data_IF_306949230807
#
_entry.id   IF_306949230807
#
_cell.length_a   1.000
_cell.length_b   1.000
_cell.length_c   1.000
_cell.angle_alpha   90.00
_cell.angle_beta   90.00
_cell.angle_gamma   90.00
#
_symmetry.space_group_name_H-M   'P 1'
#
loop_
_entity.id
_entity.type
_entity.pdbx_description
1 polymer ?
#
# COMPACT_ATOMS: atom_id res chain seq x y z
N UNK A 1 -20.01 29.01 -86.86
CA UNK A 1 -20.14 29.31 -85.29
C UNK A 1 -21.53 28.03 -85.22
N UNK A 2 -21.44 27.73 -84.04
CA UNK A 2 -22.81 26.87 -83.81
C UNK A 2 -22.53 25.83 -82.67
N UNK A 3 -22.34 26.29 -81.87
CA UNK A 3 -22.21 25.54 -80.18
C UNK A 3 -23.23 24.88 -79.90
N UNK A 4 -23.15 23.75 -79.59
CA UNK A 4 -24.63 22.87 -79.23
C UNK A 4 -24.27 22.90 -77.50
N UNK A 5 -24.99 23.42 -76.57
CA UNK A 5 -25.12 23.34 -75.22
C UNK A 5 -26.16 22.31 -74.38
N UNK A 6 -25.66 20.81 -74.17
CA UNK A 6 -26.64 19.66 -73.91
C UNK A 6 -26.98 20.09 -71.96
N UNK A 7 -27.60 20.49 -71.87
CA UNK A 7 -28.54 20.62 -70.40
C UNK A 7 -28.97 19.34 -69.90
N UNK A 8 -27.89 18.79 -69.07
CA UNK A 8 -28.38 17.46 -68.37
C UNK A 8 -29.47 17.75 -67.14
N UNK A 9 -30.50 16.79 -66.74
CA UNK A 9 -31.43 16.79 -66.31
C UNK A 9 -31.10 15.92 -64.66
N UNK A 10 -30.89 16.96 -64.04
CA UNK A 10 -31.08 16.31 -62.35
C UNK A 10 -32.32 15.67 -61.62
N UNK A 11 -31.99 14.61 -61.66
CA UNK A 11 -32.86 14.00 -60.51
C UNK A 11 -33.09 14.24 -58.95
N UNK A 12 -34.14 14.23 -58.32
CA UNK A 12 -34.10 14.96 -57.36
C UNK A 12 -34.14 13.43 -56.34
N UNK A 13 -33.00 13.95 -55.36
CA UNK A 13 -32.78 12.90 -54.80
C UNK A 13 -33.93 12.15 -53.39
N UNK A 14 -34.54 11.33 -52.61
CA UNK A 14 -35.37 10.75 -52.07
C UNK A 14 -35.45 11.10 -50.32
N UNK A 15 -36.05 12.51 -50.34
CA UNK A 15 -35.92 13.21 -49.22
C UNK A 15 -36.44 12.60 -48.10
N UNK A 16 -36.96 11.29 -47.72
CA UNK A 16 -37.56 10.28 -46.97
C UNK A 16 -36.27 9.78 -46.63
N UNK A 17 -35.91 8.93 -47.27
CA UNK A 17 -34.12 8.56 -46.88
C UNK A 17 -33.30 9.03 -46.18
N UNK A 18 -33.07 10.47 -46.58
CA UNK A 18 -32.40 10.92 -45.54
C UNK A 18 -32.59 11.64 -44.36
N UNK A 19 -33.85 11.65 -44.53
CA UNK A 19 -34.52 11.91 -42.90
C UNK A 19 -34.32 10.80 -42.11
N UNK A 20 -34.36 9.84 -42.65
CA UNK A 20 -34.29 8.31 -41.48
C UNK A 20 -33.16 8.28 -41.29
N UNK A 21 -31.93 8.43 -42.06
CA UNK A 21 -30.55 8.16 -42.42
C UNK A 21 -29.95 9.64 -40.99
N UNK A 22 -30.64 10.21 -40.89
CA UNK A 22 -30.56 11.39 -40.00
C UNK A 22 -30.77 10.68 -38.88
N UNK A 23 -31.83 10.57 -38.85
CA UNK A 23 -32.43 9.67 -37.46
C UNK A 23 -31.69 8.90 -36.73
N UNK A 24 -31.35 7.90 -37.49
CA UNK A 24 -30.59 6.61 -37.10
C UNK A 24 -29.23 7.25 -36.41
N UNK A 25 -28.82 7.99 -37.28
CA UNK A 25 -27.36 8.65 -37.01
C UNK A 25 -27.49 9.47 -35.75
N UNK A 26 -28.57 9.85 -35.87
CA UNK A 26 -28.82 10.39 -34.43
C UNK A 26 -29.26 10.08 -33.05
N UNK A 27 -29.45 8.81 -33.67
CA UNK A 27 -29.84 8.14 -32.31
C UNK A 27 -28.27 7.18 -32.10
N UNK A 28 -28.06 6.89 -32.69
CA UNK A 28 -26.43 6.29 -32.54
C UNK A 28 -25.82 7.09 -32.24
N UNK A 29 -25.69 8.61 -32.22
CA UNK A 29 -24.56 9.17 -31.29
C UNK A 29 -25.42 9.65 -29.86
N UNK A 30 -26.63 9.01 -29.81
CA UNK A 30 -27.26 9.35 -28.35
C UNK A 30 -26.66 8.67 -27.51
N UNK A 31 -26.08 7.14 -28.01
CA UNK A 31 -25.61 5.76 -27.21
C UNK A 31 -24.30 6.24 -26.32
N UNK A 32 -23.62 6.96 -26.15
CA UNK A 32 -22.70 7.20 -25.80
C UNK A 32 -22.58 8.36 -24.34
N UNK A 33 -23.27 7.70 -23.51
CA UNK A 33 -23.25 8.35 -22.35
C UNK A 33 -22.71 7.64 -21.12
N UNK A 34 -21.46 6.69 -21.88
CA UNK A 34 -20.58 6.29 -20.68
C UNK A 34 -20.13 6.94 -19.45
N UNK A 35 -20.52 7.07 -18.35
CA UNK A 35 -20.23 7.50 -17.28
C UNK A 35 -18.74 6.57 -17.25
N UNK A 36 -17.88 7.99 -16.78
CA UNK A 36 -16.63 8.19 -16.84
C UNK A 36 -15.99 6.78 -15.67
N UNK A 37 -15.49 5.61 -16.15
CA UNK A 37 -15.34 4.71 -15.06
C UNK A 37 -14.20 5.23 -13.92
N UNK A 38 -14.05 4.65 -12.62
CA UNK A 38 -13.07 5.59 -12.04
C UNK A 38 -11.89 5.07 -11.70
N UNK A 39 -11.73 3.92 -12.52
CA UNK A 39 -10.28 3.49 -12.65
C UNK A 39 -9.51 4.42 -13.43
N UNK A 40 -10.19 4.73 -15.02
CA UNK A 40 -9.46 5.60 -15.74
C UNK A 40 -9.76 7.14 -14.94
N UNK A 41 -10.54 7.44 -14.31
CA UNK A 41 -10.57 8.65 -13.63
C UNK A 41 -9.21 8.94 -12.51
N UNK A 42 -8.63 7.87 -12.39
CA UNK A 42 -7.33 7.68 -11.28
C UNK A 42 -6.39 7.94 -11.92
N UNK A 43 -6.68 7.46 -13.31
CA UNK A 43 -5.31 6.60 -14.03
C UNK A 43 -4.49 5.59 -14.05
N UNK A 44 -5.30 4.32 -12.71
CA UNK A 44 -5.32 2.95 -12.59
C UNK A 44 -5.66 2.35 -13.49
N UNK A 45 -4.94 0.96 -13.69
CA UNK A 45 -5.53 -0.19 -14.10
C UNK A 45 -6.24 -0.62 -13.18
N UNK A 46 -7.25 -1.55 -13.16
CA UNK A 46 -8.32 -2.34 -13.00
C UNK A 46 -7.97 -3.51 -11.85
N UNK A 47 -6.76 -4.16 -12.24
CA UNK A 47 -6.08 -5.50 -11.09
C UNK A 47 -5.16 -3.84 -10.32
N UNK A 48 -4.83 -2.73 -9.93
CA UNK A 48 -4.22 -2.07 -9.92
C UNK A 48 -4.58 -2.19 -7.93
N UNK A 49 -3.53 -2.23 -7.04
CA UNK A 49 -3.58 -2.58 -5.43
C UNK A 49 -3.92 -1.84 -4.90
N UNK A 50 -4.30 -1.85 -3.44
CA UNK A 50 -4.78 -0.41 -2.96
C UNK A 50 -3.86 0.65 -2.68
N UNK A 51 -2.73 0.03 -2.34
CA UNK A 51 -1.39 1.15 -2.81
C UNK A 51 -1.63 2.19 -3.96
N UNK A 52 -1.14 1.09 -4.98
CA UNK A 52 -1.62 2.01 -6.28
C UNK A 52 -2.89 2.72 -6.26
N UNK A 53 -3.47 2.60 -6.05
CA UNK A 53 -4.70 3.84 -5.90
C UNK A 53 -4.92 5.01 -5.07
N UNK A 54 -4.49 4.87 -4.23
CA UNK A 54 -3.82 5.71 -2.94
C UNK A 54 -2.69 6.49 -3.65
N UNK A 55 -1.70 6.37 -3.69
CA UNK A 55 -0.80 6.83 -4.81
C UNK A 55 -1.33 7.94 -5.99
N UNK A 56 -1.94 6.83 -6.80
CA UNK A 56 -2.39 7.80 -7.81
C UNK A 56 -3.61 9.22 -7.48
N UNK A 57 -4.19 8.56 -6.54
CA UNK A 57 -5.24 9.75 -5.94
C UNK A 57 -4.64 10.68 -4.85
N UNK A 58 -3.86 10.74 -3.93
CA UNK A 58 -2.56 11.77 -3.81
C UNK A 58 -2.20 12.55 -4.40
N UNK A 59 -1.48 11.90 -5.82
CA UNK A 59 -1.31 12.54 -6.80
C UNK A 59 -1.91 13.59 -7.58
N UNK A 60 -3.05 13.24 -7.94
CA UNK A 60 -4.71 13.82 -8.15
C UNK A 60 -4.39 14.97 -6.97
N UNK A 61 -4.99 15.01 -6.06
CA UNK A 61 -5.45 15.45 -4.89
C UNK A 61 -4.62 16.80 -5.22
N UNK A 62 -2.61 16.32 -4.73
CA UNK A 62 -2.46 17.56 -4.49
C UNK A 62 -2.58 18.29 -6.03
N UNK A 63 -2.51 18.49 -6.81
CA UNK A 63 -2.71 18.97 -7.89
C UNK A 63 -4.28 19.73 -8.33
N UNK A 64 -5.06 18.59 -8.18
CA UNK A 64 -6.23 19.20 -8.48
C UNK A 64 -6.82 20.17 -7.45
N UNK A 65 -6.66 19.83 -6.15
CA UNK A 65 -7.63 20.27 -4.93
C UNK A 65 -7.87 22.41 -5.19
N UNK A 66 -9.30 22.37 -4.88
CA UNK A 66 -10.15 23.18 -5.31
C UNK A 66 -9.00 24.18 -4.13
N UNK A 67 -8.30 24.41 -3.13
CA UNK A 67 -7.33 25.41 -2.81
C UNK A 67 -6.32 25.88 -3.47
N UNK A 68 -5.61 24.68 -4.35
CA UNK A 68 -4.50 25.66 -5.47
C UNK A 68 -5.73 25.53 -6.57
N UNK A 69 -6.53 25.29 -6.74
CA UNK A 69 -7.19 26.34 -7.86
C UNK A 69 -8.29 27.12 -8.17
N UNK A 70 -8.18 28.02 -7.33
CA UNK A 70 -9.02 28.57 -6.86
C UNK A 70 -9.59 29.97 -8.50
N UNK A 71 -8.81 29.95 -9.37
CA UNK A 71 -9.39 30.10 -10.43
C UNK A 71 -10.29 29.45 -11.78
N UNK A 72 -10.23 28.51 -11.08
CA UNK A 72 -11.40 27.48 -11.74
C UNK A 72 -12.40 26.94 -10.64
N UNK A 73 -13.49 27.94 -11.60
CA UNK A 73 -15.13 27.24 -11.39
C UNK A 73 -15.61 25.91 -10.94
N UNK A 74 -14.70 24.91 -11.71
CA UNK A 74 -14.97 23.34 -12.18
C UNK A 74 -14.41 23.03 -10.93
N UNK A 75 -13.49 23.35 -10.38
CA UNK A 75 -12.23 22.73 -9.87
C UNK A 75 -12.90 21.83 -8.15
N UNK A 76 -14.26 22.36 -8.06
CA UNK A 76 -14.83 21.54 -6.61
C UNK A 76 -15.56 20.22 -7.19
N UNK A 77 -16.19 19.93 -8.30
CA UNK A 77 -17.12 19.09 -9.19
C UNK A 77 -15.86 18.06 -9.40
N UNK A 78 -14.67 18.70 -10.13
CA UNK A 78 -14.37 17.69 -10.79
C UNK A 78 -13.36 16.82 -9.71
N UNK A 79 -12.84 17.69 -8.49
CA UNK A 79 -12.20 16.93 -7.42
C UNK A 79 -13.19 16.15 -6.78
N UNK A 80 -14.36 15.95 -6.68
CA UNK A 80 -15.23 15.26 -6.20
C UNK A 80 -15.85 14.32 -7.11
N UNK A 81 -15.76 14.35 -8.07
CA UNK A 81 -15.44 13.00 -8.76
C UNK A 81 -14.61 11.99 -8.35
N UNK A 82 -13.62 12.35 -8.39
CA UNK A 82 -11.80 11.74 -7.97
C UNK A 82 -12.18 11.16 -6.99
N UNK A 83 -12.47 12.24 -5.86
CA UNK A 83 -13.05 11.82 -4.56
C UNK A 83 -13.65 10.61 -4.54
N UNK A 84 -14.08 10.73 -4.91
CA UNK A 84 -15.89 9.56 -5.30
C UNK A 84 -15.16 8.61 -5.67
N UNK A 85 -14.67 8.52 -6.89
CA UNK A 85 -13.50 7.12 -7.71
C UNK A 85 -13.12 6.38 -6.29
N UNK A 86 -11.41 7.39 -5.80
CA UNK A 86 -11.08 6.81 -5.00
C UNK A 86 -11.78 6.44 -3.41
N UNK A 87 -12.99 7.16 -3.09
CA UNK A 87 -13.65 6.60 -1.70
C UNK A 87 -14.46 4.80 -1.96
N UNK A 88 -14.58 4.85 -3.37
CA UNK A 88 -15.25 3.82 -4.00
C UNK A 88 -14.00 2.13 -4.29
N UNK A 89 -12.93 2.91 -4.82
CA UNK A 89 -12.07 1.85 -4.87
C UNK A 89 -10.79 1.64 -4.02
N UNK A 90 -10.99 2.21 -2.66
CA UNK A 90 -10.09 2.16 -1.80
C UNK A 90 -10.89 1.01 -0.57
N UNK A 91 -11.86 0.80 -0.81
CA UNK A 91 -12.91 0.07 -0.08
C UNK A 91 -13.07 -1.20 -0.85
N UNK A 92 -12.40 -2.17 -0.44
CA UNK A 92 -12.88 -3.75 -1.03
C UNK A 92 -13.88 -4.01 -1.38
N UNK A 93 -14.93 -3.95 -0.82
CA UNK A 93 -16.17 -4.80 -0.98
C UNK A 93 -17.23 -3.69 -1.83
N UNK A 94 -16.95 -2.35 -1.72
CA UNK A 94 -17.57 -0.95 -2.63
C UNK A 94 -16.70 -1.33 -4.20
N UNK A 95 -15.41 -1.53 -3.93
CA UNK A 95 -14.72 -1.99 -5.43
C UNK A 95 -15.39 -2.98 -6.00
N UNK A 96 -16.12 -4.51 -5.36
CA UNK A 96 -16.32 -5.55 -5.87
C UNK A 96 -17.94 -5.17 -6.22
N UNK A 97 -18.20 -4.21 -5.54
CA UNK A 97 -19.85 -4.07 -6.03
C UNK A 97 -19.43 -3.05 -7.54
N UNK A 98 -18.78 -2.17 -7.29
CA UNK A 98 -18.59 -1.56 -8.23
C UNK A 98 -18.15 -1.85 -9.60
N UNK A 99 -17.25 -3.09 -9.61
CA UNK A 99 -16.83 -4.08 -10.56
C UNK A 99 -17.79 -5.03 -10.87
N UNK A 100 -19.08 -5.31 -10.44
CA UNK A 100 -20.02 -6.19 -10.72
C UNK A 100 -21.13 -5.58 -11.85
N UNK A 101 -21.41 -4.15 -10.97
CA UNK A 101 -22.61 -3.47 -11.38
C UNK A 101 -22.59 -1.93 -11.81
N UNK A 102 -20.82 -1.76 -11.88
CA UNK A 102 -20.89 -0.18 -12.03
C UNK A 102 -21.39 0.73 -10.97
N UNK A 103 -21.53 2.32 -11.36
CA UNK A 103 -22.09 3.26 -10.32
C UNK A 103 -23.51 2.75 -10.24
N UNK A 104 -24.18 2.34 -10.65
CA UNK A 104 -25.96 1.94 -10.69
C UNK A 104 -25.91 1.16 -9.35
N UNK A 105 -25.16 -0.10 -9.10
CA UNK A 105 -24.76 -0.57 -7.57
C UNK A 105 -24.42 0.06 -6.50
N UNK A 106 -24.14 1.13 -6.44
CA UNK A 106 -23.20 2.48 -5.35
C UNK A 106 -24.57 2.89 -4.95
N UNK A 107 -24.51 3.59 -3.77
CA UNK A 107 -25.56 4.03 -3.42
C UNK A 107 -24.94 6.06 -3.11
N UNK A 108 -26.23 6.57 -4.00
CA UNK A 108 -25.68 7.67 -4.26
C UNK A 108 -24.67 8.94 -3.11
N UNK A 109 -25.44 8.41 -2.06
CA UNK A 109 -24.17 9.22 -0.68
C UNK A 109 -23.00 9.18 -0.35
N UNK A 110 -22.17 8.15 -1.38
CA UNK A 110 -20.88 8.12 -1.04
C UNK A 110 -20.19 9.04 -2.10
N UNK A 111 -19.27 9.81 -1.11
CA UNK A 111 -18.38 10.73 -1.82
C UNK A 111 -18.09 12.21 -1.06
N UNK A 112 -19.43 12.73 -0.60
CA UNK A 112 -19.83 13.93 -0.72
C UNK A 112 -18.17 15.18 -0.08
N UNK A 113 -17.69 14.47 0.90
CA UNK A 113 -16.59 15.08 1.69
C UNK A 113 -15.14 14.95 0.95
N UNK A 114 -14.33 15.68 0.96
CA UNK A 114 -12.98 15.42 0.62
C UNK A 114 -12.02 16.51 2.26
N UNK A 115 -10.95 16.21 2.31
CA UNK A 115 -10.23 16.45 3.20
C UNK A 115 -9.26 17.73 2.58
N UNK A 116 -8.60 18.79 3.70
CA UNK A 116 -7.96 19.95 2.99
C UNK A 116 -6.42 19.49 2.18
N UNK A 117 -5.56 20.36 1.31
CA UNK A 117 -4.67 19.59 0.81
C UNK A 117 -3.65 19.89 1.48
N UNK A 118 -3.35 20.29 3.10
CA UNK A 118 -2.67 20.28 3.67
C UNK A 118 -2.73 18.29 4.14
N UNK A 119 -3.89 18.11 4.22
CA UNK A 119 -3.96 16.64 5.09
C UNK A 119 -3.58 15.56 3.65
N UNK A 120 -3.84 15.98 2.23
CA UNK A 120 -3.45 15.34 1.36
C UNK A 120 -1.52 14.90 1.37
N UNK A 121 -1.03 16.48 1.71
CA UNK A 121 0.44 16.52 1.66
C UNK A 121 0.88 15.87 2.71
N UNK A 122 0.73 15.93 3.81
CA UNK A 122 1.13 15.43 4.58
C UNK A 122 0.85 14.17 6.03
N UNK A 123 -0.66 13.94 5.68
CA UNK A 123 -1.53 13.06 6.60
C UNK A 123 -1.77 11.75 5.73
N UNK A 124 -1.64 12.06 4.68
CA UNK A 124 -2.18 10.88 3.87
C UNK A 124 -1.44 9.72 3.25
N UNK A 125 -1.59 8.70 3.17
CA UNK A 125 -0.77 7.35 2.41
C UNK A 125 0.63 7.71 3.46
N UNK A 126 0.90 7.62 4.52
CA UNK A 126 1.69 8.41 5.05
C UNK A 126 3.64 7.73 4.88
N UNK A 127 2.62 6.07 4.56
CA UNK A 127 4.03 4.56 4.31
C UNK A 127 3.63 4.52 3.27
N UNK A 128 2.61 5.05 1.85
CA UNK A 128 2.79 4.28 0.79
C UNK A 128 4.17 4.49 -0.19
N UNK A 129 4.95 5.40 0.44
CA UNK A 129 6.31 5.54 -0.20
C UNK A 129 7.49 4.67 -0.29
N UNK A 130 7.06 3.96 1.37
CA UNK A 130 8.17 2.87 1.84
C UNK A 130 7.82 1.36 1.69
N UNK A 131 8.52 1.14 0.80
CA UNK A 131 8.53 -0.21 0.38
C UNK A 131 8.91 -1.22 1.21
N UNK A 132 9.60 -0.99 2.36
CA UNK A 132 9.57 -1.58 3.65
C UNK A 132 8.60 -2.14 4.63
N UNK A 133 7.89 -1.07 4.50
CA UNK A 133 6.24 -0.70 5.52
C UNK A 133 5.22 -1.46 4.30
N UNK A 134 4.62 -2.55 4.97
CA UNK A 134 3.00 -2.87 4.66
C UNK A 134 2.51 -2.42 5.72
N UNK A 135 1.31 -1.43 4.21
CA UNK A 135 0.45 -1.20 5.32
C UNK A 135 -0.95 -2.10 5.09
N UNK A 136 -1.52 -2.31 6.04
CA UNK A 136 -2.62 -3.45 6.74
C UNK A 136 -3.96 -2.81 6.60
N UNK A 137 -4.60 -3.25 5.55
CA UNK A 137 -6.40 -3.01 6.20
C UNK A 137 -7.09 -4.42 7.05
N UNK A 138 -8.18 -4.28 7.04
CA UNK A 138 -9.13 -5.24 7.62
C UNK A 138 -8.93 -6.06 7.05
N UNK A 139 -9.28 -6.56 5.45
CA UNK A 139 -9.04 -7.85 4.91
C UNK A 139 -7.44 -8.55 4.93
N UNK A 140 -6.19 -7.52 4.90
CA UNK A 140 -5.20 -8.65 5.11
C UNK A 140 -5.01 -8.65 6.33
N UNK A 141 -5.20 -7.96 7.55
CA UNK A 141 -4.32 -7.65 8.85
C UNK A 141 -4.32 -9.25 9.61
N UNK A 142 -5.76 -9.87 9.32
CA UNK A 142 -5.62 -11.36 9.86
C UNK A 142 -4.87 -12.51 9.20
N UNK A 143 -4.71 -12.51 7.71
CA UNK A 143 -3.68 -13.10 7.30
C UNK A 143 -2.42 -13.21 7.53
N UNK A 144 -2.40 -11.75 7.95
CA UNK A 144 -0.78 -11.49 7.85
C UNK A 144 -0.03 -11.76 9.39
N UNK A 145 -0.80 -11.51 10.14
CA UNK A 145 -0.57 -11.62 11.55
C UNK A 145 -0.39 -13.41 12.07
N UNK A 146 -1.55 -13.97 11.03
CA UNK A 146 -1.25 -15.64 11.01
C UNK A 146 -0.38 -16.44 9.97
N UNK A 147 0.53 -15.92 9.32
CA UNK A 147 1.22 -16.25 8.37
C UNK A 147 2.97 -17.08 8.70
N UNK A 148 2.24 -17.30 9.80
CA UNK A 148 3.93 -17.76 10.70
C UNK A 148 5.24 -16.58 10.66
N UNK A 149 5.24 -15.87 10.46
CA UNK A 149 6.02 -14.49 10.09
C UNK A 149 5.81 -14.05 11.44
N UNK A 150 6.89 -13.08 11.76
CA UNK A 150 6.65 -12.27 13.03
C UNK A 150 6.42 -10.47 11.92
N UNK A 151 5.44 -10.01 13.04
CA UNK A 151 5.00 -8.70 12.57
C UNK A 151 5.55 -7.52 13.80
N UNK A 152 5.65 -6.85 13.24
CA UNK A 152 5.88 -5.50 13.85
C UNK A 152 5.00 -4.89 13.47
N UNK A 153 3.79 -4.01 14.00
CA UNK A 153 2.75 -3.83 13.48
C UNK A 153 2.52 -2.30 14.60
N UNK A 154 2.83 -1.03 13.40
CA UNK A 154 2.12 0.44 13.75
C UNK A 154 0.69 0.53 13.85
N UNK A 155 0.23 0.89 14.47
CA UNK A 155 -1.31 1.28 14.67
C UNK A 155 -1.27 3.17 14.69
N UNK A 156 -1.38 3.80 13.70
CA UNK A 156 -1.25 4.92 13.82
C UNK A 156 -3.00 5.19 13.46
N UNK A 157 -2.96 7.09 13.46
CA UNK A 157 -3.95 7.96 12.99
C UNK A 157 -4.05 8.66 12.56
N UNK A 158 -4.80 9.39 11.44
CA UNK A 158 -3.87 11.09 10.62
C UNK A 158 -4.26 11.85 11.44
N UNK A 159 -3.34 13.25 11.08
CA UNK A 159 -3.91 14.42 11.81
C UNK A 159 -3.57 13.83 13.68
N UNK A 160 -2.07 12.79 13.65
CA UNK A 160 -1.52 12.55 14.81
C UNK A 160 -0.44 12.77 15.06
N UNK A 161 0.11 13.92 16.31
CA UNK A 161 1.55 14.45 16.34
C UNK A 161 2.10 13.50 16.63
N UNK A 162 2.05 12.91 17.05
CA UNK A 162 3.07 11.60 17.79
C UNK A 162 3.13 10.53 17.06
N UNK A 163 2.40 10.20 15.51
CA UNK A 163 2.30 9.39 14.53
C UNK A 163 3.34 9.69 13.90
N UNK A 164 3.03 11.22 13.49
CA UNK A 164 4.69 12.18 12.17
C UNK A 164 5.56 11.82 13.34
N UNK A 165 5.72 12.46 14.49
CA UNK A 165 6.93 11.90 14.89
C UNK A 165 7.67 10.73 15.18
N UNK A 166 7.27 9.89 15.09
CA UNK A 166 7.23 8.26 15.01
C UNK A 166 7.83 8.26 13.34
N UNK A 167 6.84 8.94 12.46
CA UNK A 167 7.16 7.87 11.11
C UNK A 167 8.86 8.02 10.38
N UNK A 168 9.39 9.22 11.04
CA UNK A 168 10.84 8.89 10.54
C UNK A 168 11.71 8.17 10.64
N UNK A 169 11.27 7.22 12.70
CA UNK A 169 12.38 6.57 13.36
C UNK A 169 11.88 4.83 12.73
N UNK A 170 10.53 5.08 12.28
CA UNK A 170 9.58 4.02 12.22
C UNK A 170 10.04 3.46 10.48
N UNK A 171 10.44 4.26 9.63
CA UNK A 171 10.69 4.30 8.44
C UNK A 171 12.21 3.77 8.55
N UNK A 172 13.17 4.18 9.07
CA UNK A 172 15.19 3.52 9.53
C UNK A 172 14.82 2.20 10.07
N UNK A 173 13.74 1.93 11.22
CA UNK A 173 13.67 0.62 11.55
C UNK A 173 13.19 0.29 10.52
N UNK A 174 12.51 0.01 9.72
CA UNK A 174 11.56 -0.81 8.64
C UNK A 174 12.67 -1.36 8.19
N UNK A 175 13.81 -0.49 7.66
CA UNK A 175 15.13 -0.82 6.62
C UNK A 175 15.99 -1.52 7.44
N UNK A 176 16.55 -1.14 8.84
CA UNK A 176 17.11 -1.96 9.30
C UNK A 176 16.62 -3.82 9.31
N UNK A 177 15.32 -3.53 9.50
CA UNK A 177 14.47 -5.20 9.67
C UNK A 177 14.11 -5.71 8.39
N UNK A 178 14.37 -5.42 7.51
CA UNK A 178 14.38 -5.82 6.14
C UNK A 178 14.79 -7.53 6.23
N UNK A 179 14.07 -8.44 5.79
CA UNK A 179 14.39 -9.49 5.23
C UNK A 179 14.56 -10.23 6.58
N UNK A 180 14.57 -9.69 7.85
CA UNK A 180 14.01 -10.31 9.13
C UNK A 180 12.93 -10.38 9.71
N UNK A 181 12.11 -9.74 10.14
CA UNK A 181 10.41 -8.96 10.41
C UNK A 181 9.67 -8.55 9.34
N UNK A 182 8.73 -8.93 9.71
CA UNK A 182 7.51 -8.35 8.58
C UNK A 182 7.23 -7.18 9.65
N UNK A 183 7.41 -5.55 8.79
CA UNK A 183 7.09 -4.48 9.70
C UNK A 183 5.68 -3.61 8.51
N UNK A 184 4.81 -3.74 9.40
CA UNK A 184 3.72 -2.95 9.13
C UNK A 184 2.84 -1.98 9.56
N UNK A 185 1.72 -1.28 9.10
CA UNK A 185 0.98 -0.37 9.59
C UNK A 185 -0.33 -0.24 9.07
N UNK A 186 -1.48 0.02 10.35
CA UNK A 186 -2.25 -0.27 9.92
C UNK A 186 -3.22 1.23 10.51
N UNK A 187 -4.01 2.12 9.42
CA UNK A 187 -4.36 3.38 9.49
C UNK A 187 -5.83 3.12 10.15
N UNK A 188 -5.98 3.67 11.39
CA UNK A 188 -7.14 3.34 12.35
C UNK A 188 -7.89 4.10 11.81
N UNK A 189 -7.72 5.34 10.91
CA UNK A 189 -8.68 6.27 10.22
C UNK A 189 -9.98 5.61 9.69
N UNK A 190 -9.40 4.84 8.49
CA UNK A 190 -9.45 4.13 7.33
C UNK A 190 -10.13 3.31 8.27
N UNK A 191 -9.68 2.27 9.16
CA UNK A 191 -10.07 0.79 9.50
C UNK A 191 -10.20 1.00 11.30
N UNK A 192 -11.29 1.80 11.54
CA UNK A 192 -12.13 1.94 12.79
C UNK A 192 -11.83 0.63 13.71
N UNK A 193 -13.35 -0.07 12.99
CA UNK A 193 -13.83 -1.43 13.63
C UNK A 193 -12.56 -2.09 14.11
N UNK A 194 -10.93 -2.43 12.72
CA UNK A 194 -10.42 -2.87 12.87
C UNK A 194 -9.61 -3.08 14.46
N UNK A 195 -9.38 -1.33 14.48
CA UNK A 195 -8.62 -0.87 15.17
C UNK A 195 -9.23 -0.78 16.71
N UNK A 196 -10.76 -0.85 17.44
CA UNK A 196 -11.45 -0.87 18.21
C UNK A 196 -11.37 -2.37 19.00
N UNK A 197 -11.35 -3.32 17.58
CA UNK A 197 -11.51 -5.17 17.82
C UNK A 197 -10.12 -5.24 18.19
N UNK A 198 -9.31 -4.93 17.79
CA UNK A 198 -7.89 -4.82 18.53
C UNK A 198 -7.30 -4.58 19.80
N UNK A 199 -8.01 -3.40 20.33
CA UNK A 199 -8.52 -2.75 21.63
C UNK A 199 -7.21 -1.43 21.59
N UNK A 200 -6.72 -0.98 20.07
CA UNK A 200 -6.19 0.18 20.17
C UNK A 200 -7.16 1.45 20.45
N UNK A 201 -6.83 2.21 21.81
CA UNK A 201 -7.67 3.19 22.08
C UNK A 201 -6.68 4.16 22.33
N UNK A 202 -5.44 4.64 21.86
CA UNK A 202 -4.58 5.56 21.30
C UNK A 202 -3.23 5.60 20.88
N UNK A 203 -2.61 6.29 19.73
CA UNK A 203 -1.93 6.63 18.91
C UNK A 203 -0.83 7.38 18.61
N UNK A 204 0.07 6.73 18.37
CA UNK A 204 0.78 5.33 17.83
C UNK A 204 0.55 4.17 19.18
N UNK A 205 0.35 2.99 18.53
CA UNK A 205 0.18 2.26 19.60
C UNK A 205 0.87 0.73 18.57
N UNK A 206 2.16 0.28 19.15
CA UNK A 206 3.00 -0.81 18.66
C UNK A 206 2.88 -2.00 19.27
N UNK A 207 2.77 -3.14 18.09
CA UNK A 207 2.74 -4.40 18.78
C UNK A 207 3.06 -5.64 17.93
N UNK A 208 4.21 -6.42 18.87
CA UNK A 208 4.41 -7.15 18.10
C UNK A 208 3.17 -8.35 17.76
N UNK A 209 3.18 -9.11 16.48
CA UNK A 209 2.27 -10.54 16.30
C UNK A 209 3.29 -11.66 15.82
N UNK A 210 2.69 -12.95 16.47
CA UNK A 210 3.55 -14.09 16.20
C UNK A 210 2.23 -15.41 16.13
N UNK A 211 2.05 -16.03 14.89
CA UNK A 211 0.88 -16.61 15.31
C UNK A 211 1.14 -17.82 16.39
N UNK A 212 0.01 -17.77 16.66
CA UNK A 212 -0.35 -18.91 17.72
C UNK A 212 -0.05 -18.11 18.89
N UNK A 213 0.74 -16.79 19.22
CA UNK A 213 0.73 -16.01 20.64
C UNK A 213 0.30 -15.04 20.67
N UNK A 214 0.02 -14.31 21.61
CA UNK A 214 -0.50 -13.48 22.43
C UNK A 214 0.21 -12.46 21.34
N UNK A 215 -0.51 -11.05 21.10
CA UNK A 215 0.37 -10.15 21.15
C UNK A 215 1.07 -9.45 21.96
N UNK A 216 2.52 -8.47 21.76
CA UNK A 216 3.22 -8.22 22.62
C UNK A 216 3.33 -6.60 22.72
N UNK A 217 2.68 -5.94 23.26
CA UNK A 217 2.82 -4.41 23.18
C UNK A 217 4.07 -3.83 23.38
N UNK A 218 4.83 -2.98 22.50
CA UNK A 218 6.18 -1.88 22.82
C UNK A 218 5.64 -1.00 23.73
N UNK A 219 6.57 -0.86 25.04
CA UNK A 219 6.25 0.37 25.26
C UNK A 219 7.49 1.06 26.48
N UNK A 220 8.14 0.72 25.74
CA UNK A 220 9.35 1.64 25.78
C UNK A 220 9.57 3.15 24.41
N UNK A 221 10.60 3.82 25.03
CA UNK A 221 10.62 5.17 24.02
C UNK A 221 10.98 4.93 22.73
N UNK A 222 10.35 5.35 22.10
CA UNK A 222 10.20 5.11 20.20
C UNK A 222 11.60 5.56 19.83
N UNK A 223 12.80 5.11 20.08
CA UNK A 223 13.80 5.25 19.12
C UNK A 223 14.13 4.43 18.08
N UNK A 224 14.42 4.20 17.20
CA UNK A 224 15.13 2.74 16.67
C UNK A 224 16.06 2.07 17.06
N UNK A 225 16.56 2.39 17.84
CA UNK A 225 17.41 1.37 18.25
C UNK A 225 16.53 0.54 19.84
N UNK A 226 15.42 1.43 20.16
CA UNK A 226 15.04 0.38 20.97
C UNK A 226 13.75 -0.30 20.43
N UNK A 227 13.63 0.46 19.00
CA UNK A 227 12.65 -1.09 18.20
C UNK A 227 13.70 -1.99 17.74
N UNK A 228 14.44 -2.05 16.57
CA UNK A 228 15.43 -2.97 17.12
C UNK A 228 15.56 -3.75 18.15
N UNK A 229 15.88 -3.38 19.29
CA UNK A 229 16.09 -4.19 20.43
C UNK A 229 15.09 -4.76 20.97
N UNK A 230 13.85 -4.12 21.36
CA UNK A 230 12.63 -4.84 21.19
C UNK A 230 12.66 -6.16 21.00
N UNK A 231 12.82 -6.21 18.86
CA UNK A 231 12.21 -6.86 18.05
C UNK A 231 13.52 -8.42 17.95
N UNK A 232 14.18 -7.90 18.32
CA UNK A 232 15.53 -8.61 18.58
C UNK A 232 15.14 -9.88 19.73
N UNK A 233 14.34 -9.59 21.09
CA UNK A 233 13.65 -10.70 21.59
C UNK A 233 12.93 -11.63 21.25
N UNK A 234 12.13 -11.55 19.99
CA UNK A 234 11.33 -12.42 19.95
C UNK A 234 11.86 -12.97 18.51
N UNK A 235 12.79 -12.91 17.72
CA UNK A 235 13.81 -13.89 16.58
C UNK A 235 14.19 -14.89 17.66
N UNK A 236 14.16 -15.86 17.26
CA UNK A 236 14.96 -17.34 17.39
C UNK A 236 16.42 -17.16 16.74
N UNK A 237 17.54 -16.34 17.54
CA UNK A 237 18.78 -17.05 16.72
C UNK A 237 19.62 -17.68 17.61
N UNK A 238 19.81 -19.14 17.08
CA UNK A 238 20.76 -20.25 17.75
C UNK A 238 22.58 -20.12 17.19
N UNK A 239 22.31 -19.34 17.72
CA UNK A 239 24.23 -19.19 17.40
C UNK A 239 25.05 -20.08 18.54
N UNK A 240 25.56 -21.24 17.60
CA UNK A 240 26.12 -22.06 18.22
C UNK A 240 27.65 -21.64 18.37
N UNK A 241 28.34 -21.57 19.70
CA UNK A 241 29.77 -21.63 18.89
C UNK A 241 30.18 -22.60 18.71
N UNK A 242 31.01 -22.82 17.85
CA UNK A 242 31.90 -23.88 17.27
C UNK A 242 33.51 -23.49 18.15
N UNK A 243 33.90 -24.48 18.35
CA UNK A 243 35.15 -25.00 18.69
C UNK A 243 35.69 -26.21 18.34
N UNK A 244 37.11 -26.70 18.65
CA UNK A 244 37.58 -27.79 17.93
C UNK A 244 37.08 -29.07 18.07
N UNK A 245 36.34 -29.40 19.43
CA UNK A 245 35.44 -30.37 19.75
C UNK A 245 33.96 -30.81 19.54
N UNK A 246 33.32 -29.99 18.69
CA UNK A 246 32.31 -29.71 18.37
C UNK A 246 32.25 -29.87 16.88
N UNK A 247 33.16 -28.72 16.50
CA UNK A 247 33.03 -28.01 14.94
C UNK A 247 32.77 -29.14 14.15
N UNK A 248 33.38 -30.29 14.01
CA UNK A 248 32.46 -31.62 12.92
C UNK A 248 31.36 -32.07 13.09
N UNK A 249 30.82 -31.83 14.41
CA UNK A 249 29.83 -33.03 14.61
C UNK A 249 28.66 -32.10 14.40
N UNK A 250 28.69 -30.64 13.96
CA UNK A 250 28.03 -29.76 14.60
C UNK A 250 27.68 -29.44 12.61
N UNK A 251 28.87 -29.63 12.05
CA UNK A 251 28.36 -29.46 10.29
C UNK A 251 28.04 -30.34 10.19
N UNK A 252 28.34 -32.08 10.56
CA UNK A 252 27.67 -32.86 9.53
C UNK A 252 26.37 -33.40 10.26
N UNK A 253 25.53 -33.21 10.92
CA UNK A 253 24.72 -32.83 11.95
C UNK A 253 23.59 -31.80 10.80
N UNK A 254 24.06 -30.90 10.45
CA UNK A 254 23.44 -29.65 9.75
C UNK A 254 23.50 -30.18 8.36
N UNK A 255 24.62 -30.56 7.93
CA UNK A 255 24.65 -31.23 6.63
C UNK A 255 23.72 -32.19 6.35
N UNK A 256 23.42 -33.07 7.59
CA UNK A 256 22.54 -34.08 7.09
C UNK A 256 21.20 -33.62 7.08
N UNK A 257 21.14 -32.11 7.74
CA UNK A 257 19.86 -31.48 7.96
C UNK A 257 19.29 -30.60 6.48
N UNK A 258 20.38 -30.58 5.82
CA UNK A 258 20.50 -29.73 4.69
C UNK A 258 19.83 -28.50 4.82
N UNK A 259 20.58 -28.01 6.19
CA UNK A 259 20.76 -26.65 6.31
C UNK A 259 22.20 -26.21 5.92
N UNK A 260 22.05 -24.74 5.50
CA UNK A 260 23.45 -23.75 4.94
C UNK A 260 23.97 -23.08 6.43
N UNK A 261 24.95 -22.96 6.08
CA UNK A 261 26.09 -22.40 7.53
C UNK A 261 26.76 -20.91 7.01
N UNK A 262 26.48 -19.78 7.95
CA UNK A 262 27.34 -18.85 8.24
C UNK A 262 28.08 -18.89 8.98
N UNK A 263 29.03 -19.52 8.88
CA UNK A 263 30.47 -19.39 9.53
C UNK A 263 31.25 -17.73 9.87
N UNK A 264 31.37 -16.74 11.18
CA UNK A 264 32.32 -16.38 11.20
C UNK A 264 33.63 -16.33 12.13
N UNK A 265 34.48 -15.99 11.87
CA UNK A 265 35.93 -16.39 12.45
C UNK A 265 36.09 -14.84 13.13
N UNK A 266 36.66 -14.95 14.31
CA UNK A 266 37.37 -13.75 15.38
C UNK A 266 38.81 -14.50 15.44
N UNK A 267 39.02 -13.46 15.94
CA UNK A 267 40.92 -13.16 16.48
C UNK A 267 40.93 -12.07 17.03
N UNK A 268 41.49 -12.18 18.23
CA UNK A 268 41.65 -11.30 19.19
C UNK A 268 43.29 -10.19 18.73
N UNK A 269 42.69 -9.58 17.78
CA UNK A 269 44.32 -8.65 17.62
C UNK A 269 44.88 -7.78 18.87
N UNK A 270 45.02 -8.28 20.00
CA UNK A 270 45.65 -7.60 20.93
C UNK A 270 46.82 -8.20 21.41
N UNK A 271 48.04 -8.27 21.32
CA UNK A 271 48.98 -8.30 22.46
C UNK A 271 49.80 -9.78 22.52
N UNK A 272 50.59 -10.36 21.87
CA UNK A 272 51.67 -11.29 22.13
C UNK A 272 50.82 -12.63 23.27
N UNK A 273 50.87 -13.42 22.50
CA UNK A 273 51.36 -15.24 23.46
C UNK A 273 50.53 -15.68 21.97
N UNK A 274 51.86 -16.82 21.56
CA UNK A 274 51.41 -17.79 21.02
C UNK A 274 50.44 -19.13 21.66
N UNK A 275 49.66 -19.23 22.30
CA UNK A 275 48.61 -20.08 22.41
C UNK A 275 47.07 -19.84 23.05
N UNK A 276 46.27 -20.78 22.36
CA UNK A 276 44.81 -20.86 22.35
C UNK A 276 44.24 -19.39 21.36
N UNK A 277 44.26 -19.84 19.95
CA UNK A 277 43.32 -18.94 19.50
C UNK A 277 41.85 -19.77 19.65
N UNK A 278 41.45 -18.85 20.71
CA UNK A 278 39.93 -18.79 20.95
C UNK A 278 39.31 -18.33 19.93
N UNK A 279 38.97 -18.69 19.21
CA UNK A 279 38.17 -18.49 17.72
C UNK A 279 36.82 -18.45 19.43
N UNK A 280 36.20 -17.19 18.92
CA UNK A 280 34.67 -17.01 19.36
C UNK A 280 34.29 -17.56 17.60
N UNK A 281 33.30 -18.83 17.67
CA UNK A 281 32.58 -19.02 16.61
C UNK A 281 31.50 -18.56 16.50
N UNK A 282 30.31 -18.13 16.03
CA UNK A 282 29.11 -17.80 15.71
C UNK A 282 28.49 -18.15 14.77
N UNK A 283 27.40 -19.29 15.22
CA UNK A 283 26.28 -20.05 14.24
C UNK A 283 25.29 -18.78 13.58
N UNK A 284 24.88 -18.87 12.29
CA UNK A 284 23.40 -18.77 11.97
C UNK A 284 22.85 -19.65 11.37
N UNK A 285 21.67 -20.58 12.14
CA UNK A 285 20.85 -21.00 11.28
C UNK A 285 19.87 -20.28 10.29
N UNK A 286 19.83 -20.13 8.75
CA UNK A 286 19.41 -19.91 8.03
C UNK A 286 18.37 -20.27 7.18
#
# INVERSE_FOLDING_TARGET
MGCRVVFGVQRPLPVRLTLLSLVLVTLLVAVWTEGQDYYTLLGVNREATTREIRQAFKKLALTMHPDKNPGDPSAHEKFLQVNRAYEVLKDEDLRKKYDKYGEKGLDEQQGGRYESWNFYRYDFGIYDDDLEIITLDSGDFEAAVNSGEIWFINFYFPRCSHCHQLAPAWREFAKEMDGVIRIGAVNCGDNNHLCRRKGINSYPSLFIYRAGQKPEKFNWERSKDNLVRFSMQFITTTVTQLWQGNVFSEIESAFSSGLGWLITFCSDTGGNTPSQTSGCFHLYSV
#
